data_IF_266058042631
#
_entry.id   IF_266058042631
#
_cell.length_a   1.000
_cell.length_b   1.000
_cell.length_c   1.000
_cell.angle_alpha   90.00
_cell.angle_beta   90.00
_cell.angle_gamma   90.00
#
_symmetry.space_group_name_H-M   'P 1'
#
loop_
_entity.id
_entity.type
_entity.pdbx_description
1 polymer ?
#
# COMPACT_ATOMS: atom_id res chain seq x y z
N UNK A 1 -6.79 -11.23 -7.00
CA UNK A 1 -7.16 -13.10 -7.68
C UNK A 1 -6.19 -14.01 -7.13
N UNK A 2 -5.37 -14.00 -7.39
CA UNK A 2 -4.09 -14.86 -7.23
C UNK A 2 -3.47 -15.67 -5.82
N UNK A 3 -3.92 -14.71 -4.92
CA UNK A 3 -3.73 -14.84 -3.28
C UNK A 3 -4.51 -16.23 -3.03
N UNK A 4 -5.50 -16.29 -3.73
CA UNK A 4 -6.71 -17.42 -3.62
C UNK A 4 -6.05 -18.81 -4.11
N UNK A 5 -5.43 -18.32 -5.17
CA UNK A 5 -5.49 -19.62 -6.06
C UNK A 5 -3.78 -20.16 -5.08
N UNK A 6 -2.97 -19.28 -4.64
CA UNK A 6 -1.76 -19.49 -3.77
C UNK A 6 -2.14 -20.11 -2.51
N UNK A 7 -2.77 -19.54 -1.70
CA UNK A 7 -3.93 -20.50 -0.46
C UNK A 7 -4.24 -21.82 -0.76
N UNK A 8 -4.82 -21.70 -2.37
CA UNK A 8 -5.76 -23.36 -2.31
C UNK A 8 -4.36 -24.16 -2.35
N UNK A 9 -3.67 -23.82 -3.54
CA UNK A 9 -2.13 -25.00 -3.93
C UNK A 9 -1.97 -25.15 -1.84
N UNK A 10 -1.54 -24.35 -1.43
CA UNK A 10 -0.39 -24.69 0.05
C UNK A 10 -1.52 -25.59 0.58
N UNK A 11 -3.01 -25.20 0.94
CA UNK A 11 -3.62 -25.43 1.48
C UNK A 11 -3.80 -27.54 1.23
N UNK A 12 -3.96 -27.68 -0.45
CA UNK A 12 -3.64 -28.97 -0.77
C UNK A 12 -2.56 -29.42 -0.61
N UNK A 13 -1.32 -28.85 -0.66
CA UNK A 13 -0.20 -29.71 -0.18
C UNK A 13 0.09 -29.64 1.75
N UNK A 14 -0.80 -28.97 2.52
CA UNK A 14 -0.95 -29.33 3.65
C UNK A 14 -1.91 -30.99 4.26
N UNK A 15 -3.10 -30.84 3.64
CA UNK A 15 -3.78 -31.56 3.69
C UNK A 15 -3.44 -32.92 2.95
N UNK A 16 -3.03 -32.70 1.54
CA UNK A 16 -1.95 -33.92 1.63
C UNK A 16 -1.09 -34.66 2.08
N UNK A 17 0.01 -33.52 2.61
CA UNK A 17 0.97 -34.25 3.35
C UNK A 17 0.25 -34.83 4.75
N UNK A 18 -1.04 -34.37 5.36
CA UNK A 18 -1.63 -35.23 6.54
C UNK A 18 -1.69 -36.28 5.95
N UNK A 19 -2.64 -36.50 4.97
CA UNK A 19 -3.04 -38.08 4.24
C UNK A 19 -1.84 -38.85 3.88
N UNK A 20 -0.87 -38.45 3.88
CA UNK A 20 0.85 -39.16 3.74
C UNK A 20 0.98 -39.46 4.54
N UNK A 21 1.35 -38.83 5.58
CA UNK A 21 1.72 -39.23 6.85
C UNK A 21 0.53 -40.07 7.56
N UNK A 22 -0.71 -39.33 7.64
CA UNK A 22 -1.46 -40.83 8.12
C UNK A 22 -0.96 -41.38 9.57
N UNK A 23 -1.50 -40.03 10.27
CA UNK A 23 -1.02 -39.81 11.32
C UNK A 23 -2.54 -40.73 12.71
N UNK A 24 -1.74 -41.53 13.90
CA UNK A 24 -2.53 -42.93 14.16
C UNK A 24 -3.74 -41.84 14.96
N UNK A 25 -3.81 -40.57 15.38
CA UNK A 25 -4.42 -39.55 15.51
C UNK A 25 -6.25 -39.88 14.57
N UNK A 26 -5.76 -39.91 13.57
CA UNK A 26 -7.23 -39.65 12.64
C UNK A 26 -7.34 -41.74 11.87
N UNK A 27 -6.03 -42.28 11.96
CA UNK A 27 -5.85 -43.33 10.96
C UNK A 27 -5.86 -44.77 12.24
N UNK A 28 -6.41 -45.76 11.76
CA UNK A 28 -6.13 -46.98 12.45
C UNK A 28 -4.76 -47.59 12.09
N UNK A 29 -4.30 -48.40 12.62
CA UNK A 29 -2.79 -49.25 12.00
C UNK A 29 -3.39 -49.79 10.76
N UNK A 30 -4.35 -50.05 10.49
CA UNK A 30 -4.88 -50.53 9.20
C UNK A 30 -4.97 -49.87 8.17
N UNK A 31 -5.08 -48.31 8.03
CA UNK A 31 -4.91 -47.07 7.61
C UNK A 31 -6.72 -46.74 7.42
N UNK A 32 -7.60 -47.43 7.85
CA UNK A 32 -8.67 -46.86 7.70
C UNK A 32 -9.12 -45.59 8.76
N UNK A 33 -9.94 -45.04 8.22
CA UNK A 33 -10.30 -44.15 8.67
C UNK A 33 -10.89 -43.92 10.15
N UNK A 34 -10.57 -43.34 11.10
CA UNK A 34 -11.10 -44.04 12.47
C UNK A 34 -12.67 -42.88 12.70
N UNK A 35 -13.50 -43.34 13.21
CA UNK A 35 -15.02 -43.02 13.16
C UNK A 35 -15.12 -41.80 13.89
N UNK A 36 -15.87 -40.93 14.13
CA UNK A 36 -15.63 -39.80 14.57
C UNK A 36 -17.34 -40.13 15.65
N UNK A 37 -17.08 -40.27 17.43
CA UNK A 37 -17.68 -40.83 18.27
C UNK A 37 -17.17 -40.40 19.57
N UNK A 38 -17.53 -40.09 20.95
CA UNK A 38 -17.67 -40.05 22.12
C UNK A 38 -18.06 -41.11 22.87
N UNK A 39 -17.26 -41.82 23.36
CA UNK A 39 -17.68 -42.97 24.11
C UNK A 39 -17.72 -44.35 23.93
N UNK A 40 -17.32 -44.50 23.14
CA UNK A 40 -16.42 -45.99 22.38
C UNK A 40 -15.06 -46.26 22.46
N UNK A 41 -14.86 -47.59 22.65
CA UNK A 41 -13.12 -47.94 22.85
C UNK A 41 -12.43 -47.12 22.48
N UNK A 42 -11.09 -46.91 22.79
CA UNK A 42 -10.40 -45.55 22.66
C UNK A 42 -9.37 -45.97 21.38
N UNK A 43 -9.80 -47.31 20.83
CA UNK A 43 -9.13 -48.19 19.38
C UNK A 43 -9.85 -47.50 18.23
N UNK A 44 -11.10 -47.04 18.14
CA UNK A 44 -11.83 -46.98 16.89
C UNK A 44 -12.47 -46.07 16.94
N UNK A 45 -12.72 -44.95 18.00
CA UNK A 45 -13.37 -43.54 17.76
C UNK A 45 -12.51 -42.27 18.09
N UNK A 46 -12.23 -41.09 17.20
CA UNK A 46 -11.39 -40.16 17.44
C UNK A 46 -12.63 -38.95 18.02
N UNK A 47 -11.93 -38.13 18.83
CA UNK A 47 -12.98 -36.61 19.06
C UNK A 47 -12.80 -35.78 17.85
N UNK A 48 -12.19 -35.91 17.21
CA UNK A 48 -11.37 -34.68 16.45
C UNK A 48 -11.75 -35.48 14.92
N UNK A 49 -13.03 -34.70 13.94
CA UNK A 49 -12.96 -35.71 12.95
C UNK A 49 -12.21 -34.59 11.53
N UNK A 50 -11.74 -35.21 10.55
CA UNK A 50 -10.58 -34.63 9.58
C UNK A 50 -11.19 -33.65 8.89
N UNK A 51 -12.64 -33.56 8.99
CA UNK A 51 -13.22 -31.93 8.33
C UNK A 51 -12.90 -30.84 9.08
N UNK A 52 -13.06 -31.23 10.54
CA UNK A 52 -12.20 -30.23 11.57
C UNK A 52 -11.22 -29.67 10.91
N UNK A 53 -10.07 -30.53 10.76
CA UNK A 53 -8.49 -30.30 10.12
C UNK A 53 -8.73 -29.48 9.19
N UNK A 54 -9.51 -29.88 8.21
CA UNK A 54 -9.86 -29.29 6.71
C UNK A 54 -9.92 -27.95 7.12
N UNK A 55 -10.83 -27.32 8.16
CA UNK A 55 -11.35 -25.98 8.16
C UNK A 55 -10.66 -24.92 8.78
N UNK A 56 -9.91 -25.61 9.76
CA UNK A 56 -8.85 -24.95 10.66
C UNK A 56 -7.34 -24.69 9.78
N UNK A 57 -6.86 -25.68 8.41
CA UNK A 57 -6.00 -25.35 8.09
C UNK A 57 -6.54 -25.10 6.75
N UNK A 58 -6.92 -24.58 6.18
CA UNK A 58 -7.71 -23.56 5.55
C UNK A 58 -7.80 -22.15 5.73
N UNK A 59 -8.47 -21.80 6.81
CA UNK A 59 -7.96 -20.64 7.36
C UNK A 59 -6.85 -20.23 8.02
N UNK A 60 -5.95 -21.11 8.19
CA UNK A 60 -4.50 -21.16 8.55
C UNK A 60 -3.49 -20.65 7.13
N UNK A 61 -3.85 -21.08 6.23
CA UNK A 61 -3.21 -21.27 4.36
C UNK A 61 -3.26 -20.03 4.30
N UNK A 62 -4.81 -19.57 4.55
CA UNK A 62 -5.14 -18.23 3.87
C UNK A 62 -4.43 -17.13 4.96
N UNK A 63 -4.38 -17.45 6.09
CA UNK A 63 -4.23 -16.47 7.33
C UNK A 63 -2.24 -16.05 6.26
N UNK A 64 -1.61 -17.41 6.91
CA UNK A 64 -0.12 -17.49 6.07
C UNK A 64 -0.08 -16.68 4.98
N UNK A 65 -0.52 -16.87 3.61
CA UNK A 65 -0.69 -16.32 2.24
C UNK A 65 -0.68 -14.90 2.79
N UNK A 66 -1.40 -14.21 3.47
CA UNK A 66 -1.78 -12.60 4.09
C UNK A 66 -0.38 -12.33 4.43
N UNK A 67 0.25 -12.84 5.94
CA UNK A 67 0.92 -12.32 6.03
C UNK A 67 2.20 -12.27 5.43
N UNK A 68 2.73 -13.39 4.81
CA UNK A 68 3.93 -13.48 3.92
C UNK A 68 3.84 -12.65 2.69
N UNK A 69 2.25 -12.61 1.68
CA UNK A 69 2.38 -11.39 0.92
C UNK A 69 2.45 -9.87 1.64
N UNK A 70 1.62 -9.57 2.61
CA UNK A 70 1.86 -8.24 3.61
C UNK A 70 3.26 -8.11 4.06
N UNK A 71 3.98 -9.12 4.21
CA UNK A 71 5.18 -8.44 4.79
C UNK A 71 6.19 -7.88 3.85
N UNK A 72 6.20 -9.02 2.53
CA UNK A 72 6.87 -8.56 1.52
C UNK A 72 6.81 -7.59 0.21
N UNK A 73 5.89 -6.77 0.59
CA UNK A 73 4.95 -5.51 0.26
C UNK A 73 5.95 -4.06 1.08
N UNK A 74 5.76 -4.86 2.33
CA UNK A 74 6.56 -3.66 2.97
C UNK A 74 7.82 -3.62 2.99
N UNK A 75 8.45 -4.54 2.24
CA UNK A 75 10.27 -4.45 2.12
C UNK A 75 10.36 -4.09 0.96
N UNK A 76 9.52 -3.81 -0.09
CA UNK A 76 9.85 -3.45 -1.23
C UNK A 76 9.29 -2.15 -1.02
N UNK A 77 8.72 -1.64 -1.02
CA UNK A 77 8.45 0.16 -0.37
C UNK A 77 9.19 0.89 0.00
N UNK A 78 10.31 0.58 1.25
CA UNK A 78 11.63 1.15 1.48
C UNK A 78 12.55 1.33 0.82
N UNK A 79 13.11 -0.13 -0.18
CA UNK A 79 14.04 0.05 -0.95
C UNK A 79 13.62 1.09 -2.18
N UNK A 80 12.02 0.80 -2.38
CA UNK A 80 12.73 1.49 -3.95
C UNK A 80 11.82 3.11 -3.69
N UNK A 81 11.64 3.45 -2.08
CA UNK A 81 11.45 4.76 -2.08
C UNK A 81 12.83 5.54 -1.83
N UNK A 82 13.74 4.92 -1.36
CA UNK A 82 15.18 4.99 -1.33
C UNK A 82 16.23 5.01 -2.88
N UNK A 83 15.65 4.41 -3.70
CA UNK A 83 16.07 5.04 -5.33
C UNK A 83 15.72 5.87 -5.90
N UNK A 84 14.09 6.11 -5.39
CA UNK A 84 13.55 7.16 -6.25
C UNK A 84 14.15 8.50 -5.43
N UNK A 85 14.53 8.93 -4.68
CA UNK A 85 15.26 10.08 -3.83
C UNK A 85 16.61 10.20 -4.52
N UNK A 86 17.32 9.33 -4.63
CA UNK A 86 18.59 9.23 -5.72
C UNK A 86 18.53 9.83 -6.89
N UNK A 87 17.68 9.45 -7.45
CA UNK A 87 17.35 9.31 -8.69
C UNK A 87 17.19 10.76 -9.31
N UNK A 88 16.52 11.70 -8.57
CA UNK A 88 16.43 13.23 -8.85
C UNK A 88 17.41 14.49 -8.40
N UNK A 89 18.63 13.46 -8.25
CA UNK A 89 19.80 13.85 -8.30
C UNK A 89 20.07 13.63 -10.04
N UNK A 90 19.75 14.47 -10.99
CA UNK A 90 19.67 14.63 -12.37
C UNK A 90 20.42 15.72 -12.93
N UNK A 91 22.10 15.96 -13.12
CA UNK A 91 22.08 17.71 -13.47
C UNK A 91 21.24 17.73 -15.34
N UNK A 92 20.42 18.73 -14.98
CA UNK A 92 19.91 19.00 -16.40
C UNK A 92 20.86 20.17 -17.12
N UNK A 93 21.88 19.36 -17.76
CA UNK A 93 22.78 20.04 -18.84
C UNK A 93 21.45 19.98 -19.94
N UNK A 94 20.72 20.71 -20.23
CA UNK A 94 20.15 20.52 -21.25
C UNK A 94 20.35 22.40 -22.40
N UNK A 95 21.25 22.51 -22.88
CA UNK A 95 21.44 23.53 -23.80
C UNK A 95 20.50 23.92 -24.73
N UNK A 96 19.68 24.79 -24.37
CA UNK A 96 18.61 26.01 -25.03
C UNK A 96 19.10 27.43 -25.11
N UNK A 97 19.94 27.95 -26.24
CA UNK A 97 19.70 29.26 -26.49
C UNK A 97 18.40 30.18 -25.84
N UNK A 98 18.56 31.24 -24.68
CA UNK A 98 18.14 32.10 -24.35
C UNK A 98 18.25 32.32 -23.33
N UNK A 99 18.74 33.83 -22.94
CA UNK A 99 19.11 34.88 -21.98
C UNK A 99 19.21 34.12 -20.41
N UNK A 100 20.15 34.25 -19.41
CA UNK A 100 20.12 33.74 -18.05
C UNK A 100 19.23 34.65 -17.59
N UNK A 101 17.97 34.55 -17.29
CA UNK A 101 17.38 35.23 -16.40
C UNK A 101 17.29 34.16 -15.14
N UNK A 102 18.36 34.56 -14.50
CA UNK A 102 18.79 33.54 -13.10
C UNK A 102 17.71 34.15 -12.19
N UNK A 103 17.17 33.00 -12.11
CA UNK A 103 15.95 32.73 -11.65
C UNK A 103 16.61 32.34 -9.61
N UNK A 104 15.98 33.47 -9.06
CA UNK A 104 16.60 33.46 -7.95
C UNK A 104 16.31 31.67 -6.84
N UNK A 105 17.59 31.88 -6.49
CA UNK A 105 17.89 30.13 -5.85
C UNK A 105 16.88 29.97 -4.76
N UNK A 106 16.12 29.30 -4.77
CA UNK A 106 15.22 28.46 -3.64
C UNK A 106 14.03 28.06 -3.51
N UNK A 107 13.36 27.52 -2.67
CA UNK A 107 12.18 26.71 -3.27
C UNK A 107 11.07 26.86 -2.03
N UNK A 108 9.68 26.63 -2.35
CA UNK A 108 8.71 26.85 -1.97
C UNK A 108 8.72 25.52 -0.81
N UNK A 109 8.75 26.05 0.59
CA UNK A 109 7.73 24.97 1.56
C UNK A 109 6.16 25.29 2.08
N UNK A 110 5.37 23.44 1.86
CA UNK A 110 4.27 24.03 3.02
C UNK A 110 4.53 24.51 3.94
N UNK A 111 3.70 25.39 4.46
CA UNK A 111 3.40 25.41 5.99
C UNK A 111 2.55 25.45 6.19
N UNK A 112 2.86 23.79 6.79
CA UNK A 112 1.45 22.80 7.75
C UNK A 112 0.50 23.88 8.96
N UNK A 113 1.53 24.81 9.42
CA UNK A 113 0.80 25.07 10.51
C UNK A 113 0.01 26.10 10.30
N UNK A 114 0.26 27.14 9.07
CA UNK A 114 -0.32 28.22 8.76
C UNK A 114 -1.42 27.65 7.61
N UNK A 115 -0.68 26.70 6.99
CA UNK A 115 -2.39 26.16 6.40
C UNK A 115 -3.30 25.47 6.93
N UNK A 116 -3.40 24.84 8.07
CA UNK A 116 -4.39 24.34 8.68
C UNK A 116 -5.02 25.29 9.50
N UNK A 117 -5.03 26.47 9.84
CA UNK A 117 -5.39 27.66 10.36
C UNK A 117 -6.21 28.35 9.14
N UNK A 118 -5.91 28.40 8.10
CA UNK A 118 -6.59 28.98 7.21
C UNK A 118 -7.59 28.77 6.12
N UNK A 119 -7.40 27.16 6.20
CA UNK A 119 -7.97 26.34 5.80
C UNK A 119 -7.19 26.14 3.88
N UNK A 120 -6.78 26.98 3.19
CA UNK A 120 -5.96 26.63 2.27
C UNK A 120 -4.32 26.67 2.16
N UNK A 121 -3.77 25.62 0.91
CA UNK A 121 -2.11 25.53 1.27
C UNK A 121 -1.65 26.93 1.23
N UNK A 122 -0.82 27.10 2.27
CA UNK A 122 0.12 28.30 2.30
C UNK A 122 1.60 27.71 2.31
N UNK A 123 1.97 28.26 1.21
CA UNK A 123 3.34 28.11 0.99
C UNK A 123 4.32 29.26 1.33
N UNK A 124 5.49 29.04 1.54
CA UNK A 124 6.76 29.96 2.41
C UNK A 124 7.81 29.37 1.48
N UNK A 125 8.14 30.41 0.61
CA UNK A 125 9.60 30.72 0.13
C UNK A 125 11.12 30.37 1.26
N UNK A 126 11.53 29.83 0.75
CA UNK A 126 13.11 29.38 1.63
C UNK A 126 14.06 29.38 0.37
N UNK A 127 14.86 30.40 0.48
CA UNK A 127 16.08 30.85 -0.24
C UNK A 127 16.92 31.67 0.47
N UNK A 128 18.39 32.09 0.09
CA UNK A 128 19.16 33.23 0.64
C UNK A 128 18.35 34.56 0.12
N UNK A 129 17.89 34.61 -0.79
CA UNK A 129 17.41 36.10 -0.88
C UNK A 129 15.81 36.20 -0.58
N UNK A 130 15.13 37.04 -0.17
CA UNK A 130 13.88 37.27 -0.09
C UNK A 130 13.04 36.70 -1.22
N UNK A 131 12.14 36.40 -1.69
CA UNK A 131 10.81 36.32 -2.59
C UNK A 131 10.72 37.89 -3.08
N UNK A 132 11.61 38.19 -4.37
CA UNK A 132 11.09 39.18 -5.65
C UNK A 132 9.45 38.93 -5.88
N UNK A 133 8.92 40.02 -4.40
CA UNK A 133 7.84 39.95 -5.47
C UNK A 133 7.40 40.17 -7.08
N UNK A 134 6.63 39.49 -7.33
CA UNK A 134 6.41 40.83 -8.61
C UNK A 134 5.50 41.60 -8.60
N UNK A 135 6.33 42.56 -9.10
CA UNK A 135 5.63 44.25 -9.18
C UNK A 135 4.53 44.46 -9.92
N UNK A 136 3.40 44.75 -9.33
CA UNK A 136 1.90 44.50 -9.93
C UNK A 136 2.09 45.40 -11.23
N UNK A 137 1.78 44.44 -11.90
CA UNK A 137 1.95 44.65 -13.52
C UNK A 137 0.16 45.38 -13.51
N UNK A 138 0.56 46.90 -14.07
CA UNK A 138 -0.71 47.41 -14.64
C UNK A 138 -1.70 47.05 -15.75
N UNK A 139 -2.33 46.13 -15.74
CA UNK A 139 -3.64 46.14 -16.40
C UNK A 139 -5.12 45.66 -15.78
N UNK A 140 -5.79 46.46 -16.01
CA UNK A 140 -6.60 47.11 -16.90
C UNK A 140 -7.17 48.08 -16.79
N UNK A 141 -7.54 49.59 -16.92
CA UNK A 141 -8.63 49.90 -17.23
C UNK A 141 -9.44 49.76 -18.48
N UNK A 142 -10.54 49.37 -17.63
CA UNK A 142 -11.97 49.05 -18.78
C UNK A 142 -12.62 50.54 -17.82
N UNK A 143 -12.71 51.74 -18.55
CA UNK A 143 -13.39 52.28 -18.35
C UNK A 143 -13.87 52.42 -19.88
N UNK A 144 -15.33 52.28 -19.71
CA UNK A 144 -16.64 52.99 -20.76
C UNK A 144 -17.66 52.17 -21.11
N UNK A 145 -18.78 52.89 -19.89
CA UNK A 145 -19.55 53.57 -20.68
C UNK A 145 -20.76 53.00 -20.71
N UNK A 146 -22.04 52.49 -20.29
CA UNK A 146 -23.49 52.37 -20.45
C UNK A 146 -24.24 53.69 -19.65
N UNK A 147 -24.49 54.78 -20.52
CA UNK A 147 -25.18 56.13 -20.34
C UNK A 147 -26.19 55.63 -21.04
N UNK A 148 -27.24 55.60 -21.00
CA UNK A 148 -29.04 56.16 -20.88
C UNK A 148 -29.68 55.44 -19.69
N UNK A 149 -30.08 56.53 -18.57
CA UNK A 149 -31.04 57.49 -18.59
C UNK A 149 -32.40 57.16 -18.75
N UNK A 150 -33.09 57.15 -17.97
CA UNK A 150 -34.85 57.90 -17.85
C UNK A 150 -35.74 56.61 -18.13
N UNK A 151 -36.67 56.31 -17.39
CA UNK A 151 -38.14 57.00 -17.13
C UNK A 151 -38.86 57.37 -15.56
#
# INVERSE_FOLDING_TARGET
MWTFLIAGVLYLLGVGAVLYIRPTYMFTPDGKWKEFGIGSTDDKHTPFPFWLFCLTWAVFSYVSVLVFLGSMKFKNSDILNYKANTSLVHPLNAKGNDSPEELPHGYYMLNKKATKLSGFPKYMYVGPDGPEMPKPSLLNTVSNTSTLQTK
#
